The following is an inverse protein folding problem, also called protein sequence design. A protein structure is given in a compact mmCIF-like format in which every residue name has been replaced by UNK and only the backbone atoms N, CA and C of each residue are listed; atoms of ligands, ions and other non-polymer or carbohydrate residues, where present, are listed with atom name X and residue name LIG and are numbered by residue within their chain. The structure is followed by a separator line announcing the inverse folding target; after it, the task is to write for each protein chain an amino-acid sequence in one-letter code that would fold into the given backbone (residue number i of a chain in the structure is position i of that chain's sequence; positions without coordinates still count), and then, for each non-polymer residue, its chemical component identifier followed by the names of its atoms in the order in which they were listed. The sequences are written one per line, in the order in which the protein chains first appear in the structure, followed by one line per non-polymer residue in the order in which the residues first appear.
data_IF_264692920191
#
_entry.id   IF_264692920191
#
_cell.length_a   1.000
_cell.length_b   1.000
_cell.length_c   1.000
_cell.angle_alpha   90.00
_cell.angle_beta   90.00
_cell.angle_gamma   90.00
#
_symmetry.space_group_name_H-M   'P 1'
#
loop_
_entity.id
_entity.type
_entity.pdbx_description
1 polymer ?
#
# COMPACT_ATOMS: atom_id res chain seq x y z
N UNK A 1 -0.62 26.22 -7.55
CA UNK A 1 -0.59 24.80 -7.15
C UNK A 1 -0.15 24.36 -6.16
N UNK A 2 -0.54 23.65 -5.05
CA UNK A 2 -0.11 23.26 -4.10
C UNK A 2 0.95 21.32 -4.81
N UNK A 3 1.94 21.37 -4.23
CA UNK A 3 2.73 20.24 -4.51
C UNK A 3 3.02 19.31 -3.22
N UNK A 4 2.49 17.99 -3.85
CA UNK A 4 2.81 16.37 -2.90
C UNK A 4 3.96 16.25 -2.65
N UNK A 5 4.10 15.82 -1.36
CA UNK A 5 6.16 15.94 -1.20
C UNK A 5 5.86 14.48 0.04
N UNK A 6 4.83 14.31 0.89
CA UNK A 6 5.23 13.27 1.30
C UNK A 6 3.49 12.55 1.45
N UNK A 7 3.62 11.12 0.61
CA UNK A 7 2.35 10.38 1.08
C UNK A 7 2.70 8.99 2.25
N UNK A 8 1.42 8.87 3.29
CA UNK A 8 1.53 7.64 3.63
C UNK A 8 0.36 6.97 3.54
N UNK A 9 0.39 5.75 3.26
CA UNK A 9 -0.65 4.74 2.63
C UNK A 9 -0.44 3.80 4.13
N UNK A 10 -1.86 3.04 4.31
CA UNK A 10 -1.90 1.90 5.40
C UNK A 10 -3.11 1.49 5.31
N UNK A 11 -3.01 -0.36 4.98
CA UNK A 11 -3.96 -0.83 4.55
C UNK A 11 -4.53 -0.79 3.21
N UNK A 12 -3.76 -0.20 2.16
CA UNK A 12 -4.19 0.75 0.62
C UNK A 12 -4.27 -0.96 -0.43
N UNK A 13 -5.75 -1.14 -0.01
CA UNK A 13 -6.01 -2.41 -1.05
C UNK A 13 -6.05 -2.29 -2.60
N UNK A 14 -4.82 -2.23 -2.69
CA UNK A 14 -4.59 -1.82 -4.31
C UNK A 14 -4.71 -1.66 -5.26
N UNK A 15 -4.35 -3.55 -4.93
CA UNK A 15 -5.13 -4.98 -6.17
C UNK A 15 -6.08 -5.35 -5.75
N UNK A 16 -6.76 -4.61 -4.44
CA UNK A 16 -8.16 -5.66 -4.59
C UNK A 16 -8.41 -6.11 -3.11
N UNK A 17 -9.93 -6.40 -2.99
CA UNK A 17 -9.90 -7.41 -1.67
C UNK A 17 -10.47 -8.74 -1.79
N UNK A 18 -10.00 -9.65 -0.90
CA UNK A 18 -10.93 -10.93 -1.27
C UNK A 18 -12.12 -11.34 -0.95
N UNK A 19 -12.87 -10.92 -0.02
CA UNK A 19 -14.12 -11.08 0.02
C UNK A 19 -15.00 -10.19 -0.86
N UNK A 20 -16.64 -10.25 -0.80
CA UNK A 20 -17.55 -10.59 -1.96
C UNK A 20 -17.06 -8.44 -1.46
N UNK A 21 -17.26 -8.00 -2.72
CA UNK A 21 -16.79 -6.86 -3.29
C UNK A 21 -17.24 -6.89 -4.96
N UNK A 22 -17.55 -5.52 -5.87
CA UNK A 22 -17.71 -5.13 -7.00
C UNK A 22 -16.52 -6.01 -7.89
N UNK A 23 -16.77 -6.52 -8.94
CA UNK A 23 -15.73 -7.41 -9.50
C UNK A 23 -14.08 -6.05 -10.16
N UNK A 24 -14.76 -5.24 -10.21
CA UNK A 24 -13.66 -4.35 -10.92
C UNK A 24 -12.79 -3.61 -9.72
N UNK A 25 -13.12 -4.01 -8.15
CA UNK A 25 -12.15 -3.69 -7.13
C UNK A 25 -11.98 -4.84 -6.31
N UNK A 26 -12.64 -6.51 -6.51
CA UNK A 26 -12.38 -7.58 -6.19
C UNK A 26 -10.48 -7.98 -6.22
N UNK A 27 -9.96 -8.30 -5.80
CA UNK A 27 -8.37 -9.11 -5.72
C UNK A 27 -8.83 -10.44 -6.80
N UNK A 28 -8.08 -10.42 -7.40
CA UNK A 28 -7.81 -11.48 -8.31
C UNK A 28 -7.25 -12.85 -7.73
N UNK A 29 -7.38 -13.72 -7.81
CA UNK A 29 -7.24 -15.24 -7.95
C UNK A 29 -5.90 -15.55 -7.91
N UNK A 30 -5.19 -16.04 -7.31
CA UNK A 30 -3.37 -16.35 -7.45
C UNK A 30 -2.66 -15.09 -7.60
N UNK A 31 -3.48 -13.67 -7.22
CA UNK A 31 -2.43 -12.68 -7.43
C UNK A 31 -1.16 -12.91 -6.78
N UNK A 32 0.01 -12.70 -7.43
CA UNK A 32 1.69 -12.47 -7.15
C UNK A 32 2.15 -11.55 -7.71
N UNK A 33 3.45 -10.70 -6.91
CA UNK A 33 3.63 -10.10 -7.25
C UNK A 33 5.63 -10.15 -7.91
N UNK A 34 5.95 -9.86 -8.98
CA UNK A 34 7.02 -9.57 -9.34
C UNK A 34 8.24 -8.68 -8.06
N UNK A 35 9.42 -9.03 -8.56
CA UNK A 35 10.04 -8.24 -7.72
C UNK A 35 10.32 -6.87 -7.70
N UNK A 36 9.47 -6.45 -8.60
CA UNK A 36 9.14 -4.93 -9.13
C UNK A 36 8.02 -4.41 -8.52
N UNK A 37 7.27 -5.50 -7.95
CA UNK A 37 5.60 -5.55 -6.93
C UNK A 37 4.68 -4.92 -8.19
N UNK A 38 4.91 -5.51 -9.45
CA UNK A 38 3.61 -5.69 -10.83
C UNK A 38 2.96 -7.01 -10.13
N UNK A 39 1.60 -7.18 -10.14
CA UNK A 39 0.89 -7.67 -10.30
C UNK A 39 0.95 -8.96 -11.34
N UNK A 40 0.87 -10.16 -11.04
CA UNK A 40 0.30 -11.41 -12.56
C UNK A 40 -0.62 -10.90 -12.95
N UNK A 41 -1.61 -10.58 -12.43
CA UNK A 41 -3.23 -10.27 -12.77
C UNK A 41 -3.56 -8.72 -11.79
N UNK A 42 -4.68 -7.64 -12.97
CA UNK A 42 -5.06 -6.45 -12.59
C UNK A 42 -6.42 -6.38 -12.72
N UNK A 43 -6.95 -6.27 -11.60
CA UNK A 43 -8.48 -5.98 -11.36
C UNK A 43 -8.60 -4.22 -12.57
N UNK A 44 -9.89 -3.71 -12.62
CA UNK A 44 -10.37 -2.67 -13.11
C UNK A 44 -9.83 -1.35 -12.39
N UNK A 45 -10.14 -1.16 -11.33
CA UNK A 45 -9.26 0.07 -10.71
C UNK A 45 -7.98 -0.30 -10.39
N UNK A 46 -6.91 -1.55 -10.29
CA UNK A 46 -5.41 -1.38 -10.63
C UNK A 46 -5.19 -0.97 -11.82
N UNK A 47 -5.96 -1.33 -12.85
CA UNK A 47 -5.29 -1.16 -14.60
C UNK A 47 -5.43 0.62 -14.37
N UNK A 48 -6.74 1.48 -13.84
CA UNK A 48 -6.62 2.32 -13.81
C UNK A 48 -5.36 3.65 -13.41
N UNK A 49 -5.23 3.12 -11.97
CA UNK A 49 -3.89 3.50 -11.18
C UNK A 49 -2.50 2.99 -11.86
N UNK A 50 -2.57 1.92 -12.56
CA UNK A 50 -0.94 1.73 -13.22
C UNK A 50 -1.15 2.85 -14.11
N UNK A 51 -2.18 3.57 -14.97
CA UNK A 51 -1.92 4.13 -15.82
C UNK A 51 -1.23 5.64 -15.56
N UNK A 52 -1.50 5.92 -14.15
CA UNK A 52 -0.67 7.02 -13.38
C UNK A 52 0.72 7.15 -13.14
N UNK A 53 1.13 5.62 -13.07
CA UNK A 53 2.59 5.52 -13.19
C UNK A 53 3.68 6.32 -13.94
N UNK A 54 3.52 6.53 -15.24
CA UNK A 54 3.91 7.24 -16.28
C UNK A 54 4.23 9.21 -15.52
N UNK A 55 2.71 9.73 -15.18
CA UNK A 55 2.70 10.77 -14.55
C UNK A 55 3.19 10.81 -13.16
N UNK A 56 3.72 10.23 -12.52
CA UNK A 56 3.46 10.27 -10.96
C UNK A 56 5.38 11.07 -10.52
N UNK A 57 5.22 12.36 -9.87
CA UNK A 57 6.12 12.93 -9.79
C UNK A 57 7.50 12.23 -9.35
N UNK A 58 8.56 12.81 -10.79
CA UNK A 58 9.70 12.34 -10.46
C UNK A 58 10.47 12.87 -9.47
N UNK A 59 11.37 11.86 -8.64
CA UNK A 59 12.03 12.34 -7.43
C UNK A 59 12.03 13.25 -6.09
N UNK A 60 10.31 13.29 -6.39
CA UNK A 60 9.41 14.53 -5.01
C UNK A 60 9.28 14.13 -4.33
N UNK A 61 8.27 13.18 -4.46
CA UNK A 61 7.77 12.70 -3.45
C UNK A 61 8.17 11.19 -2.43
N UNK A 62 8.02 11.58 -1.08
CA UNK A 62 8.54 10.54 -0.31
C UNK A 62 7.28 9.62 -0.14
N UNK A 63 7.67 8.26 -0.33
CA UNK A 63 6.05 7.25 0.04
C UNK A 63 6.56 6.47 1.19
N UNK A 64 6.24 6.60 2.17
CA UNK A 64 5.94 5.04 3.32
C UNK A 64 4.40 4.73 2.62
N UNK A 65 4.29 3.12 2.92
CA UNK A 65 3.41 2.09 2.98
C UNK A 65 3.20 1.29 3.91
N UNK A 66 2.24 1.85 4.99
CA UNK A 66 2.26 1.14 6.27
C UNK A 66 1.33 -0.43 6.23
N UNK A 67 1.65 -1.80 6.19
CA UNK A 67 1.18 -2.60 6.18
C UNK A 67 1.02 -3.44 7.38
N UNK A 68 0.01 -4.38 8.15
CA UNK A 68 -0.35 -5.10 8.77
C UNK A 68 -0.10 -6.80 8.72
N UNK A 69 0.09 -7.17 9.33
CA UNK A 69 0.21 -9.05 9.66
C UNK A 69 0.02 -9.36 10.66
N UNK A 70 -1.39 -10.09 10.72
CA UNK A 70 -1.85 -10.97 12.33
C UNK A 70 -0.99 -12.14 11.63
N UNK A 71 -0.30 -12.30 10.84
CA UNK A 71 -0.33 -13.81 10.91
C UNK A 71 -0.95 -14.16 9.17
N UNK A 72 -0.39 -14.94 8.00
CA UNK A 72 -0.93 -15.32 6.79
C UNK A 72 -0.91 -14.36 6.04
N UNK A 73 -0.42 -13.37 6.02
CA UNK A 73 0.08 -11.99 5.30
C UNK A 73 -1.15 -11.58 5.23
N UNK A 74 -1.78 -11.48 5.73
CA UNK A 74 -3.34 -9.93 5.61
C UNK A 74 -3.43 -9.17 7.51
N UNK A 75 -3.98 -8.26 7.08
CA UNK A 75 -4.58 -7.91 8.45
C UNK A 75 -5.66 -8.08 9.03
N UNK A 76 -6.05 -8.89 8.22
CA UNK A 76 -7.54 -9.86 8.15
C UNK A 76 -8.56 -9.32 7.79
N UNK A 77 -8.80 -8.04 6.99
CA UNK A 77 -9.21 -7.60 5.96
C UNK A 77 -8.87 -7.42 4.39
N UNK A 78 -7.15 -6.69 4.60
CA UNK A 78 -6.44 -6.30 3.63
C UNK A 78 -5.56 -7.79 3.09
N UNK A 79 -5.36 -8.15 2.05
CA UNK A 79 -3.86 -8.72 1.50
C UNK A 79 -3.24 -8.13 1.44
N UNK A 80 -1.74 -8.97 2.41
CA UNK A 80 -0.79 -7.93 2.14
C UNK A 80 -0.34 -7.59 0.78
N UNK A 81 -0.45 -8.72 -0.05
CA UNK A 81 -0.26 -8.82 -1.38
C UNK A 81 -0.89 -7.53 -2.25
N UNK A 82 -2.12 -7.48 -2.13
CA UNK A 82 -2.98 -5.75 -2.29
C UNK A 82 -2.33 -4.64 -1.82
N UNK A 83 -1.69 -4.40 -0.77
CA UNK A 83 -0.90 -3.77 -0.47
C UNK A 83 0.32 -3.10 -0.37
N UNK A 84 1.12 -4.60 -1.12
CA UNK A 84 2.54 -4.41 -1.55
C UNK A 84 2.14 -3.43 -3.00
N UNK A 85 1.28 -4.36 -3.56
CA UNK A 85 0.93 -4.02 -5.45
C UNK A 85 1.00 -2.57 -5.46
N UNK A 86 1.40 -1.40 -4.29
CA UNK A 86 1.22 0.01 -4.62
C UNK A 86 3.39 0.12 -5.22
N UNK A 87 4.04 -0.72 -4.87
CA UNK A 87 5.71 -0.74 -5.05
C UNK A 87 5.46 -0.18 -7.18
N UNK A 88 4.39 -1.01 -7.73
CA UNK A 88 4.45 -1.01 -9.22
C UNK A 88 3.79 0.15 -9.93
N UNK A 89 3.13 1.13 -9.17
CA UNK A 89 2.19 2.08 -9.40
C UNK A 89 3.20 3.26 -9.21
N UNK A 90 4.06 3.46 -7.99
CA UNK A 90 5.11 4.06 -7.82
C UNK A 90 6.62 3.95 -8.75
N UNK A 91 6.84 2.97 -9.00
CA UNK A 91 8.24 2.63 -9.79
C UNK A 91 9.20 3.35 -9.20
N UNK A 92 9.98 3.70 -9.62
CA UNK A 92 11.11 4.29 -9.48
C UNK A 92 11.48 6.14 -9.78
N UNK A 93 9.95 6.48 -9.83
CA UNK A 93 9.81 7.59 -9.89
C UNK A 93 9.36 8.25 -8.71
N UNK A 94 9.51 7.88 -7.23
CA UNK A 94 9.23 9.00 -5.64
C UNK A 94 10.92 8.32 -5.78
N UNK A 95 11.09 9.86 -4.96
CA UNK A 95 12.03 10.35 -4.32
C UNK A 95 12.49 9.37 -2.97
N UNK A 96 11.92 8.51 -2.72
CA UNK A 96 11.74 7.49 -1.70
C UNK A 96 10.50 5.95 -2.05
N UNK A 97 10.61 4.80 -1.77
CA UNK A 97 9.55 4.27 -1.26
C UNK A 97 10.10 2.97 -0.19
N UNK A 98 9.25 3.44 0.82
CA UNK A 98 9.67 2.45 2.36
C UNK A 98 8.31 1.45 2.10
N UNK A 99 8.30 0.43 2.77
CA UNK A 99 7.28 -0.54 3.57
C UNK A 99 7.58 -0.47 4.90
N UNK A 100 6.54 -0.40 5.57
CA UNK A 100 6.97 -0.68 7.23
C UNK A 100 5.74 -1.71 7.56
N UNK A 101 6.53 -3.07 7.75
CA UNK A 101 5.22 -4.06 8.19
C UNK A 101 4.99 -3.73 10.04
N UNK A 102 3.91 -4.16 10.38
CA UNK A 102 3.49 -4.42 11.57
C UNK A 102 2.64 -5.49 11.94
N UNK A 103 3.52 -6.31 13.24
CA UNK A 103 3.24 -7.65 13.16
C UNK A 103 2.28 -7.64 15.06
N UNK A 104 1.77 -9.00 14.85
CA UNK A 104 1.00 -9.24 16.38
C UNK A 104 -0.06 -8.73 16.82
N UNK A 105 -0.59 -9.26 17.90
CA UNK A 105 -2.40 -8.78 17.86
C UNK A 105 -2.86 -7.49 17.39
N UNK A 106 -2.18 -5.93 17.66
CA UNK A 106 -2.33 -5.03 17.10
C UNK A 106 -2.18 -4.97 15.55
N UNK A 107 -2.10 -5.42 14.79
CA UNK A 107 -1.71 -5.38 13.61
C UNK A 107 -3.15 -6.14 12.63
N UNK A 108 -4.21 -5.88 13.60
CA UNK A 108 -5.41 -6.27 12.82
C UNK A 108 -5.79 -4.66 11.83
N UNK A 109 -6.69 -4.48 10.51
CA UNK A 109 -7.37 -3.58 10.10
C UNK A 109 -7.49 -2.31 11.08
N UNK A 110 -8.33 -2.98 12.11
CA UNK A 110 -9.38 -1.96 13.18
C UNK A 110 -8.65 -1.24 13.53
N UNK A 111 -7.03 -1.74 13.73
CA UNK A 111 -5.82 -1.45 14.87
C UNK A 111 -5.25 -0.78 14.86
N UNK A 112 -5.12 -0.23 13.31
CA UNK A 112 -4.14 0.50 12.73
C UNK A 112 -4.14 2.30 13.45
N UNK A 113 -5.13 2.38 13.48
CA UNK A 113 -5.26 4.14 13.96
C UNK A 113 -4.93 3.69 15.62
N UNK A 114 -5.07 3.04 16.06
CA UNK A 114 -5.05 2.77 17.35
C UNK A 114 -3.69 1.72 17.96
N UNK A 115 -2.63 2.33 17.04
CA UNK A 115 -1.23 1.92 17.47
C UNK A 115 -0.42 2.50 17.51
N UNK A 116 0.16 2.73 18.48
CA UNK A 116 1.33 3.69 18.98
C UNK A 116 2.89 3.56 17.84
N UNK A 117 3.15 2.05 18.15
CA UNK A 117 4.30 1.98 16.94
C UNK A 117 3.88 2.88 15.56
N UNK A 118 2.35 2.48 14.86
CA UNK A 118 2.29 3.33 13.82
C UNK A 118 1.99 4.80 14.02
N UNK A 119 1.68 4.93 14.62
CA UNK A 119 1.52 7.01 15.42
C UNK A 119 2.85 7.25 14.97
N UNK A 120 3.88 6.88 15.41
CA UNK A 120 5.10 6.65 15.76
C UNK A 120 6.11 7.20 14.88
N UNK A 121 5.55 5.92 13.69
CA UNK A 121 6.19 5.78 12.47
C UNK A 121 5.54 7.21 11.11
N UNK A 122 3.96 7.16 11.59
CA UNK A 122 3.89 8.55 10.72
C UNK A 122 4.48 9.76 11.83
N UNK A 123 4.66 10.06 12.34
CA UNK A 123 5.12 11.18 12.87
C UNK A 123 6.81 11.23 12.46
N UNK A 124 7.09 10.01 12.82
CA UNK A 124 8.60 10.49 12.30
C UNK A 124 8.75 10.79 10.65
N UNK A 125 7.75 9.85 10.02
CA UNK A 125 8.01 10.07 8.73
C UNK A 125 7.36 11.45 8.30
N UNK A 126 6.05 11.87 8.43
CA UNK A 126 5.77 13.48 8.04
C UNK A 126 6.93 14.52 8.87
N UNK A 127 6.90 14.34 10.20
CA UNK A 127 7.55 15.55 10.73
C UNK A 127 9.04 15.33 11.19
N UNK A 128 9.67 14.02 11.08
CA UNK A 128 10.82 13.73 11.59
C UNK A 128 11.14 14.27 13.19
N UNK A 129 10.14 14.12 13.83
CA UNK A 129 9.98 14.25 15.17
C UNK A 129 9.82 12.53 15.80
#
# INVERSE_FOLDING_TARGET
MPRLNKIVNMAGHFAGLNFEVPKDIRQPQNLKLDKNGKPNKMNATYRQMAKLRSIYPKNQVKVLNIIDDIGGKTDETVPNVSSLSLKYIIGNRAKSYRVMKFTGKNARHSRLHENAQVDKALIMFLWNK
#
